data_IF_789675884736
#
_entry.id   IF_789675884736
#
_cell.length_a   1.000
_cell.length_b   1.000
_cell.length_c   1.000
_cell.angle_alpha   90.00
_cell.angle_beta   90.00
_cell.angle_gamma   90.00
#
_symmetry.space_group_name_H-M   'P 1'
#
loop_
_entity.id
_entity.type
_entity.pdbx_description
1 polymer ?
#
# COMPACT_ATOMS: atom_id res chain seq x y z
N UNK A 1 -7.29 -16.18 10.23
CA UNK A 1 -7.12 -14.89 9.51
C UNK A 1 -5.81 -13.93 9.95
N UNK A 2 -5.10 -13.69 8.55
CA UNK A 2 -4.64 -12.55 8.80
C UNK A 2 -4.75 -11.69 7.56
N UNK A 3 -4.39 -10.16 8.18
CA UNK A 3 -4.93 -8.97 7.17
C UNK A 3 -3.95 -8.19 6.91
N UNK A 4 -3.40 -7.92 5.77
CA UNK A 4 -2.63 -7.01 5.77
C UNK A 4 -3.00 -5.26 5.06
N UNK A 5 -2.71 -4.24 5.85
CA UNK A 5 -2.74 -3.21 5.08
C UNK A 5 -2.12 -3.01 4.20
N UNK A 6 -2.59 -2.99 2.45
CA UNK A 6 -1.16 -2.04 1.40
C UNK A 6 -1.12 -0.77 1.58
N UNK A 7 -2.24 -0.30 1.25
CA UNK A 7 -2.36 1.15 1.43
C UNK A 7 -4.10 1.68 2.25
N UNK A 8 -3.91 2.59 2.33
CA UNK A 8 -4.81 3.45 3.92
C UNK A 8 -4.96 4.93 3.14
N UNK A 9 -4.51 5.48 2.28
CA UNK A 9 -5.06 6.44 2.03
C UNK A 9 -6.71 6.73 0.88
N UNK A 10 -6.93 7.67 1.06
CA UNK A 10 -8.17 7.63 -0.24
C UNK A 10 -7.66 7.99 -1.34
N UNK A 11 -8.73 8.02 -2.29
CA UNK A 11 -8.05 8.17 -3.89
C UNK A 11 -6.81 9.82 -4.21
N UNK A 12 -6.01 9.39 -4.67
CA UNK A 12 -4.73 10.35 -5.15
C UNK A 12 -3.93 10.58 -4.15
N UNK A 13 -3.52 9.31 -3.03
CA UNK A 13 -2.63 8.99 -1.92
C UNK A 13 -2.19 10.22 -0.81
N UNK A 14 -1.40 9.74 -0.10
CA UNK A 14 -0.93 10.69 0.52
C UNK A 14 0.11 10.72 0.77
N UNK A 15 1.07 12.07 0.54
CA UNK A 15 0.84 13.36 0.23
C UNK A 15 -0.04 13.02 -1.63
N UNK A 16 -0.93 13.49 -1.61
CA UNK A 16 -1.33 13.67 -3.26
C UNK A 16 -0.57 14.58 -4.19
N UNK A 17 -0.43 13.86 -5.19
CA UNK A 17 0.76 14.46 -6.75
C UNK A 17 0.75 16.30 -6.55
N UNK A 18 -0.39 16.45 -6.82
CA UNK A 18 -0.70 17.93 -7.18
C UNK A 18 -1.89 18.62 -6.07
N UNK A 19 -1.79 18.50 -4.50
CA UNK A 19 -2.50 18.47 -3.16
C UNK A 19 -1.77 19.39 -2.73
N UNK A 20 -1.98 20.74 -2.18
CA UNK A 20 -0.84 21.75 -1.62
C UNK A 20 -2.03 21.82 -0.18
N UNK A 21 -2.14 21.13 0.20
CA UNK A 21 -3.02 21.48 1.54
C UNK A 21 -2.35 21.24 2.59
N UNK A 22 -2.56 21.90 4.30
CA UNK A 22 -1.82 21.61 5.24
C UNK A 22 -0.70 20.70 5.48
N UNK A 23 -1.74 19.64 5.26
CA UNK A 23 -1.05 17.95 5.49
C UNK A 23 -0.42 17.85 4.17
N UNK A 24 -0.47 17.72 3.24
CA UNK A 24 0.48 17.82 1.78
C UNK A 24 2.19 18.09 1.84
N UNK A 25 1.55 19.60 2.28
CA UNK A 25 2.62 20.61 1.84
C UNK A 25 3.24 20.28 3.02
N UNK A 26 3.09 20.04 4.20
CA UNK A 26 3.74 19.57 5.69
C UNK A 26 4.09 18.30 5.71
N UNK A 27 3.93 17.14 5.34
CA UNK A 27 4.67 16.12 4.98
C UNK A 27 5.42 16.26 3.87
N UNK A 28 5.43 16.77 2.97
CA UNK A 28 6.80 17.36 1.80
C UNK A 28 7.71 18.59 2.78
N UNK A 29 7.39 19.39 3.62
CA UNK A 29 8.31 20.06 4.25
C UNK A 29 8.57 19.41 6.00
N UNK A 30 8.02 18.58 5.83
CA UNK A 30 8.59 17.97 7.46
C UNK A 30 8.61 19.01 8.85
N UNK A 31 7.34 19.46 8.02
CA UNK A 31 6.45 20.29 9.27
C UNK A 31 5.89 19.83 10.45
N UNK A 32 5.18 18.64 9.81
CA UNK A 32 3.80 17.48 10.57
C UNK A 32 4.67 16.30 10.64
N UNK A 33 4.30 15.55 11.78
CA UNK A 33 4.35 14.47 12.31
C UNK A 33 3.63 13.61 11.13
N UNK A 34 4.17 13.33 10.03
CA UNK A 34 2.70 12.33 9.60
C UNK A 34 3.78 11.29 8.99
N UNK A 35 3.01 10.55 7.65
CA UNK A 35 3.77 9.18 6.94
C UNK A 35 3.11 9.14 5.59
N UNK A 36 3.68 8.90 4.51
CA UNK A 36 2.89 8.79 3.20
C UNK A 36 2.46 7.67 3.21
N UNK A 37 1.36 7.25 2.33
CA UNK A 37 0.38 6.12 2.25
C UNK A 37 0.14 6.32 0.98
N UNK A 38 -0.47 4.91 0.44
CA UNK A 38 -0.57 4.36 -1.03
C UNK A 38 -2.61 4.67 -0.59
N UNK A 39 -2.79 4.77 -1.80
CA UNK A 39 -4.65 4.12 -1.97
C UNK A 39 -4.86 2.81 -1.13
N UNK A 40 -6.02 3.23 -0.95
CA UNK A 40 -7.16 2.13 -0.10
C UNK A 40 -6.86 0.67 -0.76
N UNK A 41 -6.56 -0.31 0.18
CA UNK A 41 -6.22 -2.01 -0.34
C UNK A 41 -5.43 -2.22 0.80
N UNK A 42 -6.11 -3.51 0.67
CA UNK A 42 -6.04 -4.94 1.78
C UNK A 42 -5.68 -5.79 1.04
N UNK A 43 -4.86 -6.82 1.81
CA UNK A 43 -4.89 -8.22 1.67
C UNK A 43 -5.16 -9.26 2.48
N UNK A 44 -6.02 -10.29 2.67
CA UNK A 44 -6.23 -10.67 3.42
C UNK A 44 -6.01 -12.43 2.96
N UNK A 45 -5.50 -13.55 4.16
CA UNK A 45 -4.90 -14.43 3.75
C UNK A 45 -5.86 -15.27 5.26
N UNK A 46 -6.19 -16.78 4.85
CA UNK A 46 -6.80 -17.79 5.49
C UNK A 46 -5.12 -18.39 6.28
N UNK A 47 -4.69 -18.45 5.38
CA UNK A 47 -3.19 -19.68 5.65
C UNK A 47 -1.82 -18.83 5.43
N UNK A 48 -1.92 -17.82 5.24
CA UNK A 48 -0.40 -16.78 5.48
C UNK A 48 -0.11 -17.12 4.13
N UNK A 49 -0.26 -17.89 2.95
CA UNK A 49 0.71 -18.41 1.47
C UNK A 49 -0.60 -18.01 0.68
N UNK A 50 -1.67 -18.02 0.58
CA UNK A 50 -2.63 -17.67 -0.15
C UNK A 50 -3.39 -16.23 -0.09
N UNK A 51 -3.40 -15.23 -1.05
CA UNK A 51 -4.10 -14.20 -0.53
C UNK A 51 -5.59 -13.52 -1.22
N UNK A 52 -6.18 -13.04 -0.55
CA UNK A 52 -7.42 -12.35 -1.47
C UNK A 52 -7.10 -10.92 -1.33
N UNK A 53 -6.95 -9.88 -2.64
CA UNK A 53 -6.82 -8.49 -2.74
C UNK A 53 -7.59 -8.21 -2.59
N UNK A 54 -8.19 -7.05 -1.85
CA UNK A 54 -9.33 -6.32 -1.91
C UNK A 54 -8.93 -4.75 -2.07
N UNK A 55 -9.52 -4.67 -3.75
CA UNK A 55 -8.92 -3.00 -4.40
C UNK A 55 -7.49 -2.96 -4.69
N UNK A 56 -7.79 -3.40 -5.92
CA UNK A 56 -6.18 -2.90 -7.03
C UNK A 56 -6.17 -1.68 -7.55
N UNK A 57 -5.36 -1.06 -6.30
CA UNK A 57 -5.03 0.54 -6.56
C UNK A 57 -4.30 0.56 -7.67
N UNK A 58 -4.43 1.93 -7.93
CA UNK A 58 -3.11 2.51 -8.72
C UNK A 58 -1.69 2.39 -8.47
N UNK A 59 -0.78 2.07 -6.88
CA UNK A 59 -0.52 2.08 -5.88
C UNK A 59 0.48 0.62 -6.22
N UNK A 60 -0.23 -0.47 -6.80
CA UNK A 60 -0.46 -1.76 -6.45
C UNK A 60 0.80 -2.50 -6.81
N UNK A 61 1.97 -1.77 -7.49
CA UNK A 61 3.11 -2.21 -8.04
C UNK A 61 4.40 -1.95 -6.31
N UNK A 62 3.91 -0.99 -6.09
CA UNK A 62 4.68 -0.35 -4.59
C UNK A 62 4.19 -1.17 -3.41
N UNK A 63 2.72 -1.67 -3.48
CA UNK A 63 1.96 -2.14 -2.35
C UNK A 63 2.69 -4.14 -2.50
N UNK A 64 2.99 -4.07 -3.73
CA UNK A 64 3.26 -5.70 -3.55
C UNK A 64 5.07 -5.88 -3.38
N UNK A 65 5.44 -4.86 -3.97
CA UNK A 65 6.75 -4.69 -3.50
C UNK A 65 7.45 -4.44 -1.69
N UNK A 66 6.32 -4.09 -1.29
CA UNK A 66 6.71 -3.56 -0.10
C UNK A 66 6.14 -4.27 1.28
N UNK A 67 5.58 -5.79 -0.01
CA UNK A 67 5.27 -6.43 1.22
C UNK A 67 5.55 -7.95 0.25
N UNK A 68 6.65 -8.40 1.00
CA UNK A 68 7.53 -9.96 0.18
C UNK A 68 6.96 -11.03 0.63
N UNK A 69 5.79 -11.13 1.29
CA UNK A 69 4.99 -12.65 1.51
C UNK A 69 4.03 -12.68 0.20
N UNK A 70 3.84 -11.49 -0.59
CA UNK A 70 2.93 -11.80 -1.74
C UNK A 70 4.06 -12.53 -3.06
N UNK A 71 5.28 -12.74 -2.67
CA UNK A 71 6.11 -13.31 -3.66
C UNK A 71 6.43 -14.50 -3.61
N UNK A 72 5.98 -15.56 -3.24
CA UNK A 72 5.92 -17.08 -2.89
C UNK A 72 7.51 -17.38 -3.05
N UNK A 73 7.92 -16.98 -4.31
CA UNK A 73 9.31 -17.77 -4.71
C UNK A 73 9.96 -19.06 -4.54
N UNK A 74 9.07 -20.04 -4.83
CA UNK A 74 8.87 -21.35 -4.53
C UNK A 74 9.64 -22.19 -5.83
N UNK A 75 9.49 -21.15 -6.98
CA UNK A 75 10.11 -21.72 -8.16
C UNK A 75 10.21 -20.61 -9.22
N UNK A 76 10.80 -20.66 -9.80
CA UNK A 76 10.99 -19.31 -11.20
C UNK A 76 9.69 -19.44 -12.14
N UNK A 77 9.07 -17.74 -12.29
CA UNK A 77 7.53 -17.71 -12.14
C UNK A 77 6.94 -18.41 -11.81
N UNK A 78 6.60 -18.51 -10.33
CA UNK A 78 5.82 -19.11 -9.20
C UNK A 78 4.60 -18.57 -9.54
N UNK A 79 3.20 -19.01 -9.46
CA UNK A 79 1.82 -18.64 -9.50
C UNK A 79 1.29 -19.14 -8.25
#
# INVERSE_FOLDING_TARGET
MRIRVLGSAAGGGFPQWNCNCFNCAGLREGTIRAQARTQSSIAVSGNNTDWILFNASPDILAQLRAFPELQPGRTVRDT
#
